data_IF_052135383286
#
_entry.id   IF_052135383286
#
_cell.length_a   1.000
_cell.length_b   1.000
_cell.length_c   1.000
_cell.angle_alpha   90.00
_cell.angle_beta   90.00
_cell.angle_gamma   90.00
#
_symmetry.space_group_name_H-M   'P 1'
#
loop_
_entity.id
_entity.type
_entity.pdbx_description
1 polymer ?
#
# COMPACT_ATOMS: atom_id res chain seq x y z
N UNK A 1 -3.33 19.54 3.48
CA UNK A 1 -2.17 18.22 3.62
C UNK A 1 -3.42 17.13 3.39
N UNK A 2 -5.04 16.99 4.01
CA UNK A 2 -5.89 15.78 3.31
C UNK A 2 -5.78 15.84 1.84
N UNK A 3 -5.72 16.82 1.13
CA UNK A 3 -5.98 16.86 -0.36
C UNK A 3 -4.80 16.06 -1.04
N UNK A 4 -4.14 16.88 -0.60
CA UNK A 4 -2.40 16.48 -0.99
C UNK A 4 -2.03 14.53 -0.86
N UNK A 5 -2.62 14.02 0.15
CA UNK A 5 -2.66 13.10 0.47
C UNK A 5 -3.56 11.95 -0.41
N UNK A 6 -4.99 12.93 -0.28
CA UNK A 6 -6.09 11.53 -1.65
C UNK A 6 -4.92 12.08 -3.14
N UNK A 7 -5.06 12.94 -3.41
CA UNK A 7 -4.37 13.07 -4.97
C UNK A 7 -2.43 12.05 -4.81
N UNK A 8 -2.12 12.31 -3.54
CA UNK A 8 -0.76 11.33 -4.05
C UNK A 8 -1.22 9.47 -3.89
N UNK A 9 -2.30 9.76 -3.22
CA UNK A 9 -3.21 8.61 -3.28
C UNK A 9 -3.42 7.39 -4.70
N UNK A 10 -3.97 8.38 -5.27
CA UNK A 10 -4.79 8.38 -6.45
C UNK A 10 -4.04 8.22 -7.82
N UNK A 11 -2.39 8.89 -7.57
CA UNK A 11 -1.61 9.23 -8.61
C UNK A 11 -0.79 7.32 -8.95
N UNK A 12 -0.98 6.46 -7.53
CA UNK A 12 -0.72 5.59 -7.14
C UNK A 12 -1.49 3.95 -7.64
N UNK A 13 -2.59 4.95 -8.06
CA UNK A 13 -3.74 3.90 -8.30
C UNK A 13 -3.17 3.08 -9.56
N UNK A 14 -3.28 1.21 -9.63
CA UNK A 14 -2.71 0.67 -10.71
C UNK A 14 -0.96 0.22 -10.18
N UNK A 15 -0.64 0.93 -9.38
CA UNK A 15 0.67 0.48 -8.66
C UNK A 15 0.83 -0.84 -8.23
N UNK A 16 1.98 -1.78 -8.05
CA UNK A 16 1.58 -2.77 -8.24
C UNK A 16 1.86 -3.36 -6.47
N UNK A 17 1.21 -4.82 -5.68
CA UNK A 17 1.50 -5.02 -4.21
C UNK A 17 2.36 -6.08 -4.18
N UNK A 18 3.76 -5.35 -3.68
CA UNK A 18 4.92 -6.41 -2.95
C UNK A 18 5.00 -6.68 -1.74
N UNK A 19 5.23 -7.37 -1.01
CA UNK A 19 5.18 -7.81 0.32
C UNK A 19 6.82 -6.80 0.87
N UNK A 20 6.49 -5.72 1.86
CA UNK A 20 7.66 -4.73 2.48
C UNK A 20 7.92 -3.49 1.39
N UNK A 21 7.41 -3.87 0.19
CA UNK A 21 7.53 -2.27 -0.59
C UNK A 21 7.25 -1.17 0.09
N UNK A 22 7.39 -0.25 0.05
CA UNK A 22 7.46 1.37 -0.09
C UNK A 22 7.68 2.21 -0.77
N UNK A 23 7.23 2.29 -2.05
CA UNK A 23 7.42 2.91 -2.93
C UNK A 23 8.57 3.26 -4.02
N UNK A 24 9.21 1.34 -4.15
CA UNK A 24 10.33 1.71 -5.67
C UNK A 24 9.48 1.13 -6.61
N UNK A 25 10.63 1.83 -7.39
CA UNK A 25 10.41 1.88 -8.65
C UNK A 25 10.73 0.95 -9.55
N UNK A 26 9.55 -0.23 -9.56
CA UNK A 26 10.38 -1.68 -9.83
C UNK A 26 10.47 -1.31 -11.61
N UNK A 27 9.55 -0.29 -12.44
CA UNK A 27 9.66 -0.44 -13.44
C UNK A 27 11.27 -0.09 -14.36
N UNK A 28 11.79 1.14 -13.37
CA UNK A 28 13.51 1.46 -13.18
C UNK A 28 14.07 0.04 -13.69
N UNK A 29 14.19 -1.10 -12.68
CA UNK A 29 14.96 -2.29 -12.85
C UNK A 29 14.72 -2.88 -13.74
N UNK A 30 16.06 -3.54 -14.44
CA UNK A 30 15.86 -4.75 -15.64
C UNK A 30 15.20 -5.96 -14.81
N UNK A 31 14.45 -6.26 -15.62
CA UNK A 31 13.43 -7.59 -15.47
C UNK A 31 14.11 -8.76 -14.31
N UNK A 32 15.35 -9.25 -14.68
CA UNK A 32 16.05 -10.18 -14.11
C UNK A 32 16.26 -9.88 -12.37
N UNK A 33 16.85 -8.22 -12.20
CA UNK A 33 16.87 -7.61 -10.81
C UNK A 33 15.85 -7.23 -9.97
N UNK A 34 14.23 -6.77 -10.85
CA UNK A 34 13.03 -6.88 -10.55
C UNK A 34 12.71 -7.80 -9.79
N UNK A 35 12.60 -9.45 -10.60
CA UNK A 35 12.09 -10.19 -10.34
C UNK A 35 12.74 -11.08 -8.96
N UNK A 36 14.27 -10.90 -8.59
CA UNK A 36 14.84 -11.14 -7.96
C UNK A 36 14.79 -10.66 -6.46
N UNK A 37 14.07 -9.20 -6.73
CA UNK A 37 13.82 -8.68 -5.68
C UNK A 37 12.55 -8.87 -5.29
N UNK A 38 11.68 -8.90 -5.86
CA UNK A 38 10.77 -9.79 -5.61
C UNK A 38 10.63 -10.59 -4.71
N UNK A 39 11.26 -11.80 -5.27
CA UNK A 39 11.29 -13.33 -4.50
C UNK A 39 12.44 -13.13 -3.48
N UNK A 40 12.80 -12.10 -3.09
CA UNK A 40 13.37 -11.91 -1.73
C UNK A 40 12.43 -11.17 -0.46
N UNK A 41 11.38 -10.43 -1.05
CA UNK A 41 10.72 -9.60 -0.49
C UNK A 41 9.19 -10.68 -0.01
N UNK A 42 8.65 -11.66 -1.06
CA UNK A 42 8.03 -12.49 -0.94
C UNK A 42 8.14 -13.35 -0.35
N UNK A 43 7.15 -13.70 0.75
CA UNK A 43 7.19 -15.21 2.28
C UNK A 43 6.89 -16.10 1.55
N UNK A 44 6.22 -16.53 0.18
CA UNK A 44 6.24 -17.52 -0.68
C UNK A 44 6.29 -17.12 -2.10
N UNK A 45 6.74 -18.44 -2.55
CA UNK A 45 7.10 -18.84 -3.84
C UNK A 45 5.78 -18.15 -4.92
N UNK A 46 4.74 -18.48 -4.77
CA UNK A 46 3.18 -18.32 -5.21
C UNK A 46 3.03 -16.77 -5.10
N UNK A 47 3.34 -16.40 -4.07
CA UNK A 47 3.24 -14.73 -4.08
C UNK A 47 4.04 -14.16 -4.59
N UNK A 48 5.28 -14.64 -4.54
CA UNK A 48 6.03 -14.07 -5.60
C UNK A 48 6.13 -14.17 -7.17
N UNK A 49 5.58 -15.01 -7.78
CA UNK A 49 5.06 -15.11 -8.99
C UNK A 49 3.62 -14.47 -9.30
N UNK A 50 3.01 -14.22 -8.51
CA UNK A 50 1.46 -13.38 -8.50
C UNK A 50 2.46 -11.86 -8.94
N UNK A 51 3.18 -11.37 -7.67
CA UNK A 51 3.49 -10.36 -8.06
C UNK A 51 4.19 -9.94 -9.35
N UNK A 52 4.94 -10.66 -9.75
CA UNK A 52 5.89 -10.28 -11.21
C UNK A 52 4.81 -10.65 -12.44
N UNK A 53 3.84 -11.21 -12.32
CA UNK A 53 2.82 -11.66 -13.25
C UNK A 53 1.88 -10.32 -13.39
N UNK A 54 1.52 -9.30 -12.30
CA UNK A 54 1.42 -8.09 -12.09
C UNK A 54 1.85 -7.53 -12.94
N UNK A 55 3.51 -7.24 -12.69
CA UNK A 55 4.11 -6.73 -12.79
C UNK A 55 4.53 -6.22 -14.63
N UNK A 56 4.23 -7.51 -14.86
CA UNK A 56 4.22 -7.88 -16.02
C UNK A 56 3.41 -7.72 -16.61
N UNK A 57 1.77 -7.57 -16.58
CA UNK A 57 0.69 -7.17 -17.32
C UNK A 57 0.17 -5.87 -17.21
N UNK A 58 1.25 -5.19 -16.34
CA UNK A 58 0.89 -3.74 -16.19
C UNK A 58 1.64 -2.79 -16.81
N UNK A 59 0.46 -2.18 -17.66
CA UNK A 59 0.79 -1.34 -18.39
C UNK A 59 1.16 0.22 -18.08
N UNK A 60 0.95 0.36 -16.68
CA UNK A 60 1.42 1.67 -15.93
C UNK A 60 2.94 2.21 -15.66
N UNK A 61 3.42 3.11 -16.30
CA UNK A 61 4.88 3.48 -16.28
C UNK A 61 5.11 5.06 -15.47
N UNK A 62 5.71 5.15 -14.81
CA UNK A 62 7.07 4.29 -14.00
C UNK A 62 5.51 3.41 -12.86
N UNK A 63 5.99 2.36 -12.70
CA UNK A 63 5.28 1.36 -12.16
C UNK A 63 5.92 1.57 -10.79
N UNK A 64 5.15 2.14 -9.24
CA UNK A 64 6.14 1.56 -8.11
C UNK A 64 5.45 0.06 -7.45
N UNK A 65 5.63 0.00 -6.23
CA UNK A 65 5.27 -1.40 -5.60
C UNK A 65 5.21 -0.67 -3.81
N UNK A 66 4.02 -1.37 -3.42
CA UNK A 66 3.77 -0.81 -2.04
C UNK A 66 3.33 -1.62 -1.74
N UNK A 67 3.11 -2.34 -0.61
CA UNK A 67 2.06 -3.54 0.76
C UNK A 67 1.33 -2.52 1.56
N UNK A 68 0.36 -2.95 1.81
CA UNK A 68 -1.17 -2.38 2.43
C UNK A 68 -0.23 -0.90 3.54
N UNK A 69 0.84 -1.12 4.01
CA UNK A 69 0.62 -0.07 5.23
C UNK A 69 1.90 1.22 4.71
N UNK A 70 2.74 0.41 3.74
CA UNK A 70 4.04 0.93 2.80
C UNK A 70 3.31 1.94 2.19
N UNK A 71 2.28 1.73 1.44
CA UNK A 71 1.35 3.33 0.34
C UNK A 71 1.52 4.46 1.15
N UNK A 72 0.76 3.96 2.66
CA UNK A 72 0.81 5.09 3.57
C UNK A 72 1.61 5.85 4.27
N UNK A 73 2.35 4.65 4.74
CA UNK A 73 3.49 5.12 5.76
C UNK A 73 4.67 6.19 4.52
N UNK A 74 4.49 5.90 3.25
CA UNK A 74 5.41 6.55 2.68
C UNK A 74 5.31 8.35 2.56
N UNK A 75 3.72 8.44 2.39
CA UNK A 75 3.35 9.33 2.53
C UNK A 75 3.74 10.32 3.74
N UNK A 76 3.33 9.66 4.70
CA UNK A 76 3.74 10.30 6.50
C UNK A 76 4.90 10.36 6.58
N UNK A 77 5.78 9.40 5.94
CA UNK A 77 7.62 9.75 6.42
C UNK A 77 7.70 11.35 5.03
N UNK A 78 7.71 11.04 4.35
CA UNK A 78 8.13 12.21 2.93
C UNK A 78 7.44 13.50 3.64
N UNK A 79 6.45 13.76 3.95
CA UNK A 79 5.69 14.74 5.07
C UNK A 79 6.35 15.33 6.52
N UNK A 80 6.64 14.28 7.21
CA UNK A 80 7.94 14.50 8.02
C UNK A 80 6.49 13.82 9.22
N UNK A 81 5.43 13.69 9.26
CA UNK A 81 4.52 13.69 9.65
C UNK A 81 4.68 12.14 11.09
N UNK A 82 5.42 11.07 10.54
CA UNK A 82 6.17 10.04 10.91
C UNK A 82 7.09 10.39 10.98
N UNK A 83 8.45 9.87 12.22
CA UNK A 83 9.74 9.33 11.92
C UNK A 83 10.49 8.13 12.00
N UNK A 84 9.23 7.01 11.57
CA UNK A 84 9.92 5.74 11.47
C UNK A 84 9.04 5.12 10.75
N UNK A 85 9.30 3.76 9.57
CA UNK A 85 8.20 3.09 9.43
C UNK A 85 7.09 2.45 10.35
N UNK A 86 5.80 2.21 10.37
CA UNK A 86 4.72 1.68 10.97
C UNK A 86 3.95 0.51 10.00
N UNK A 87 3.33 -0.73 10.00
CA UNK A 87 3.07 -1.70 10.00
C UNK A 87 1.34 -1.18 10.14
N UNK A 88 0.69 -1.91 9.71
CA UNK A 88 -0.92 -1.47 9.37
C UNK A 88 -1.38 -1.75 11.17
N UNK A 89 -0.74 -2.74 11.95
CA UNK A 89 -1.35 -2.59 13.50
C UNK A 89 -0.82 -1.66 14.00
N UNK A 90 0.53 -0.73 13.93
CA UNK A 90 1.18 0.48 14.38
C UNK A 90 0.42 1.21 14.12
N UNK A 91 -0.03 1.45 12.95
CA UNK A 91 -1.02 3.14 12.60
C UNK A 91 -2.28 2.76 13.17
N UNK A 92 -2.56 1.29 13.39
CA UNK A 92 -4.26 1.11 14.04
C UNK A 92 -3.93 1.64 15.55
N UNK A 93 -2.87 1.23 16.33
CA UNK A 93 -2.51 1.63 17.32
C UNK A 93 -2.55 3.07 18.20
N UNK A 94 -1.93 3.78 16.86
CA UNK A 94 -1.77 5.45 17.15
C UNK A 94 -3.23 5.99 16.64
N UNK A 95 -4.43 5.37 15.82
CA UNK A 95 -5.58 6.10 15.43
C UNK A 95 -6.65 5.98 16.99
N UNK A 96 -7.51 7.11 16.44
CA UNK A 96 -8.67 7.01 17.62
C UNK A 96 -9.43 6.34 16.95
N UNK A 97 -10.45 5.07 17.47
CA UNK A 97 -11.60 4.56 16.62
C UNK A 97 -12.59 5.67 16.84
N UNK A 98 -13.19 5.73 15.59
CA UNK A 98 -14.34 6.27 15.12
C UNK A 98 -15.78 5.40 14.66
N UNK A 99 -16.86 5.91 15.09
CA UNK A 99 -18.10 5.33 14.23
C UNK A 99 -17.86 5.58 13.11
N UNK A 100 -18.31 4.40 12.18
CA UNK A 100 -18.27 4.45 10.52
C UNK A 100 -19.32 5.60 10.31
N UNK A 101 -20.60 6.03 11.15
CA UNK A 101 -21.12 7.27 10.63
C UNK A 101 -20.28 8.64 10.85
N UNK A 102 -19.42 8.47 11.65
CA UNK A 102 -18.35 9.88 11.30
C UNK A 102 -17.31 9.58 10.02
N UNK A 103 -16.82 8.97 9.62
CA UNK A 103 -15.86 8.18 8.74
C UNK A 103 -16.03 9.44 7.68
N UNK A 104 -14.81 10.20 7.78
CA UNK A 104 -14.48 11.46 6.85
C UNK A 104 -13.17 11.23 5.74
N UNK A 105 -13.17 11.71 4.51
CA UNK A 105 -12.21 11.41 3.68
C UNK A 105 -10.58 11.54 4.26
N UNK A 106 -10.16 10.72 3.74
CA UNK A 106 -8.51 10.75 4.46
C UNK A 106 -8.54 9.89 6.21
N UNK A 107 -9.62 9.59 6.33
CA UNK A 107 -9.35 8.70 7.56
C UNK A 107 -9.50 6.79 7.26
N UNK A 108 -8.48 6.47 8.36
CA UNK A 108 -8.05 5.31 8.05
C UNK A 108 -9.07 3.62 8.17
N UNK A 109 -8.88 2.78 7.37
CA UNK A 109 -10.01 1.61 7.76
C UNK A 109 -9.12 0.53 7.48
N UNK A 110 -9.61 -0.30 8.58
CA UNK A 110 -8.14 -1.36 9.02
C UNK A 110 -9.03 -2.66 8.63
N UNK A 111 -8.48 -3.96 8.89
CA UNK A 111 -9.30 -5.28 8.55
C UNK A 111 -8.42 -5.76 9.36
N UNK A 112 -8.82 -6.60 10.70
CA UNK A 112 -8.58 -7.88 11.78
C UNK A 112 -8.99 -8.83 11.23
N UNK A 113 -8.26 -9.96 12.61
CA UNK A 113 -8.70 -11.43 11.95
C UNK A 113 -8.97 -11.85 13.50
N UNK A 114 -9.34 -10.30 14.70
CA UNK A 114 -9.41 -11.11 15.80
C UNK A 114 -8.80 -10.71 17.19
N UNK A 115 -7.24 -11.18 16.87
CA UNK A 115 -6.50 -10.47 17.54
C UNK A 115 -5.42 -9.42 16.50
N UNK A 116 -5.24 -9.48 15.80
CA UNK A 116 -4.43 -8.70 15.53
C UNK A 116 -4.89 -8.00 13.76
N UNK A 117 -4.72 -6.51 13.66
CA UNK A 117 -5.01 -5.79 12.64
C UNK A 117 -4.38 -6.30 11.67
N UNK A 118 -4.50 -6.75 10.33
CA UNK A 118 -3.57 -7.12 9.12
C UNK A 118 -3.21 -6.39 7.63
N UNK A 119 -4.06 -4.97 7.87
CA UNK A 119 -4.48 -4.43 6.40
C UNK A 119 -4.84 -3.10 6.98
N UNK A 120 -4.76 -2.33 5.88
CA UNK A 120 -5.12 -0.88 6.20
C UNK A 120 -5.17 0.02 4.56
N UNK A 121 -6.37 0.74 4.43
CA UNK A 121 -6.55 1.52 3.36
C UNK A 121 -6.97 3.01 4.15
N UNK A 122 -7.93 3.49 2.88
CA UNK A 122 -7.86 4.85 3.26
C UNK A 122 -8.85 5.09 2.44
N UNK A 123 -10.04 6.12 3.60
CA UNK A 123 -11.35 6.00 2.81
C UNK A 123 -11.28 7.61 1.81
N UNK A 124 -11.96 7.55 0.86
CA UNK A 124 -11.96 9.06 -0.13
C UNK A 124 -13.47 9.23 -0.47
N UNK A 125 -14.48 8.96 0.23
CA UNK A 125 -15.79 9.22 -0.04
C UNK A 125 -16.00 8.38 -0.55
N UNK A 126 -17.61 8.52 -0.62
CA UNK A 126 -18.48 7.83 -1.91
C UNK A 126 -18.46 6.43 -1.50
N UNK A 127 -18.26 5.94 -0.04
CA UNK A 127 -18.17 5.07 0.13
C UNK A 127 -17.06 4.20 -0.79
N UNK A 128 -15.86 4.59 -0.96
CA UNK A 128 -14.93 3.72 -1.78
C UNK A 128 -13.49 4.25 -0.98
N UNK A 129 -12.53 3.02 -0.85
CA UNK A 129 -11.03 2.83 -0.23
C UNK A 129 -10.40 2.99 -1.06
N UNK A 130 -9.17 3.73 -1.32
CA UNK A 130 -7.88 3.30 -2.09
C UNK A 130 -6.92 2.89 -0.98
N UNK A 131 -6.53 1.34 -1.41
CA UNK A 131 -5.86 0.29 -0.68
C UNK A 131 -4.60 -0.39 -1.73
N UNK A 132 -3.85 -0.66 -1.45
CA UNK A 132 -2.63 -1.62 -1.95
C UNK A 132 -3.27 -2.92 -1.52
N UNK A 133 -4.23 -3.68 -1.79
CA UNK A 133 -5.03 -4.44 -1.50
C UNK A 133 -4.31 -5.81 -1.79
N UNK A 134 -3.41 -6.37 -2.68
CA UNK A 134 -2.90 -7.53 -2.80
C UNK A 134 -2.32 -7.90 -4.44
N UNK A 135 -1.61 -9.19 -4.01
CA UNK A 135 -0.89 -9.01 -5.67
C UNK A 135 -1.25 -9.22 -6.60
N UNK A 136 -2.39 -9.65 -6.96
CA UNK A 136 -3.43 -9.70 -8.09
C UNK A 136 -4.01 -8.22 -8.39
N UNK A 137 -4.05 -7.41 -7.61
CA UNK A 137 -4.89 -6.20 -7.77
C UNK A 137 -4.04 -4.54 -7.95
N UNK A 138 -2.81 -5.06 -7.28
CA UNK A 138 -2.15 -4.16 -6.60
C UNK A 138 -3.13 -2.70 -6.29
N UNK A 139 -2.55 -1.71 -6.35
CA UNK A 139 -3.46 -0.38 -5.51
C UNK A 139 -4.60 0.10 -6.15
#
# INVERSE_FOLDING_TARGET
MVNEFIEYLKSHIGDAYVWGAQGENVSAMPINVRDAWIKRRETTAANAQRAINYCNRSGKNPLFAFDCSGLITKFLLDKKIIKADKNSHALYSDSEPIEFSQLQVGDFVFRHNGSRVYHIGVYIGGNMVIEAKGRDDGV
#
